data_IF_732661371689
#
_entry.id   IF_732661371689
#
_cell.length_a   1.000
_cell.length_b   1.000
_cell.length_c   1.000
_cell.angle_alpha   90.00
_cell.angle_beta   90.00
_cell.angle_gamma   90.00
#
_symmetry.space_group_name_H-M   'P 1'
#
loop_
_entity.id
_entity.type
_entity.pdbx_description
1 polymer ?
#
# COMPACT_ATOMS: atom_id res chain seq x y z
N UNK A 1 33.84 -9.80 3.78
CA UNK A 1 33.80 -8.91 2.90
C UNK A 1 33.87 -9.00 1.34
N UNK A 2 32.29 -8.50 0.61
CA UNK A 2 31.74 -8.96 -0.97
C UNK A 2 32.20 -7.62 -1.65
N UNK A 3 33.03 -7.61 -2.75
CA UNK A 3 33.23 -6.82 -3.98
C UNK A 3 32.07 -6.34 -3.95
N UNK A 4 31.66 -5.12 -4.52
CA UNK A 4 30.16 -4.47 -5.48
C UNK A 4 29.37 -5.57 -6.52
N UNK A 5 30.21 -6.23 -6.43
CA UNK A 5 29.80 -7.58 -7.98
C UNK A 5 28.83 -8.52 -7.37
N UNK A 6 29.85 -8.98 -6.26
CA UNK A 6 29.39 -10.07 -5.57
C UNK A 6 27.90 -9.86 -5.10
N UNK A 7 28.14 -8.23 -4.07
CA UNK A 7 26.83 -7.85 -3.54
C UNK A 7 25.69 -7.46 -4.28
N UNK A 8 25.84 -7.24 -5.44
CA UNK A 8 24.99 -7.16 -6.90
C UNK A 8 24.56 -8.33 -6.94
N UNK A 9 25.14 -9.02 -7.41
CA UNK A 9 24.17 -10.55 -7.74
C UNK A 9 23.32 -11.47 -6.55
N UNK A 10 24.25 -10.53 -4.99
CA UNK A 10 23.24 -11.57 -4.27
C UNK A 10 22.30 -10.93 -3.69
N UNK A 11 22.17 -9.12 -3.56
CA UNK A 11 20.97 -8.09 -3.82
C UNK A 11 19.91 -7.87 -4.88
N UNK A 12 20.50 -8.77 -6.00
CA UNK A 12 19.85 -8.47 -7.57
C UNK A 12 19.30 -7.17 -7.62
N UNK A 13 20.16 -6.29 -7.21
CA UNK A 13 20.81 -4.72 -7.39
C UNK A 13 21.84 -4.71 -8.23
N UNK A 14 21.54 -3.55 -9.00
CA UNK A 14 22.69 -3.42 -10.74
C UNK A 14 23.93 -2.77 -9.19
N UNK A 15 24.97 -3.00 -10.40
CA UNK A 15 26.29 -2.06 -9.44
C UNK A 15 26.13 -0.65 -9.67
N UNK A 16 25.58 -0.19 -10.80
CA UNK A 16 25.12 1.44 -10.97
C UNK A 16 23.59 1.86 -9.93
N UNK A 17 22.89 1.00 -9.71
CA UNK A 17 21.88 1.49 -8.06
C UNK A 17 22.71 1.39 -7.30
N UNK A 18 23.79 0.62 -7.00
CA UNK A 18 24.07 0.34 -5.47
C UNK A 18 24.88 1.47 -5.42
N UNK A 19 26.01 2.15 -6.55
CA UNK A 19 26.56 3.37 -6.44
C UNK A 19 25.91 4.50 -6.17
N UNK A 20 24.76 4.41 -6.98
CA UNK A 20 23.33 5.76 -6.54
C UNK A 20 23.12 6.10 -5.30
N UNK A 21 22.78 4.95 -4.36
CA UNK A 21 21.88 4.28 -3.15
C UNK A 21 23.46 4.91 -2.25
N UNK A 22 24.75 4.57 -2.79
CA UNK A 22 25.92 5.58 -1.86
C UNK A 22 25.68 6.89 -2.27
N UNK A 23 25.51 7.20 -3.03
CA UNK A 23 25.75 9.03 -3.41
C UNK A 23 24.51 9.58 -2.97
N UNK A 24 23.39 8.93 -2.12
CA UNK A 24 22.22 9.46 -1.60
C UNK A 24 22.60 9.05 -0.09
N UNK A 25 23.62 8.50 0.22
CA UNK A 25 23.70 8.16 1.74
C UNK A 25 22.84 7.15 2.04
N UNK A 26 21.85 6.37 1.50
CA UNK A 26 21.04 5.02 1.89
C UNK A 26 22.02 4.29 1.76
N UNK A 27 23.33 4.10 1.66
CA UNK A 27 24.16 2.76 1.68
C UNK A 27 25.36 3.44 2.05
N UNK A 28 25.93 2.50 2.32
CA UNK A 28 27.63 3.05 3.06
C UNK A 28 28.65 2.01 2.90
N UNK A 29 29.16 1.84 1.93
CA UNK A 29 30.76 0.44 2.07
C UNK A 29 31.16 0.65 2.73
N UNK A 30 31.67 -0.35 3.48
CA UNK A 30 32.33 -0.80 4.71
C UNK A 30 33.83 -0.53 4.64
N UNK A 31 34.39 -0.47 3.71
CA UNK A 31 35.73 -0.08 3.28
C UNK A 31 35.36 0.28 1.61
N UNK A 32 36.57 1.11 1.61
CA UNK A 32 37.19 1.53 0.39
C UNK A 32 38.15 1.10 0.46
N UNK A 33 39.01 -0.02 -0.86
CA UNK A 33 40.53 -0.24 -0.82
C UNK A 33 41.46 0.92 -1.13
N UNK A 34 42.46 0.51 -1.19
CA UNK A 34 43.66 1.51 -2.01
C UNK A 34 43.20 1.61 -3.67
N UNK A 35 42.40 0.68 -4.09
CA UNK A 35 42.71 0.69 -5.70
C UNK A 35 40.66 1.26 -6.27
N UNK A 36 40.72 1.91 -4.79
CA UNK A 36 39.29 2.37 -5.44
C UNK A 36 38.05 1.58 -5.29
N UNK A 37 38.14 0.05 -5.27
CA UNK A 37 36.82 -0.49 -4.72
C UNK A 37 36.03 -0.34 -3.75
N UNK A 38 34.87 -0.93 -3.77
CA UNK A 38 33.81 -0.62 -2.49
C UNK A 38 33.64 -2.03 -2.23
N UNK A 39 33.50 -2.16 -0.16
CA UNK A 39 33.36 -3.82 0.02
C UNK A 39 32.72 -3.59 0.91
N UNK A 40 31.70 -4.37 0.85
CA UNK A 40 30.02 -4.35 1.67
C UNK A 40 30.12 -5.64 2.68
N UNK A 41 29.68 -5.81 3.97
CA UNK A 41 29.31 -7.06 4.34
C UNK A 41 28.38 -7.38 4.30
N UNK A 42 28.03 -8.85 4.47
CA UNK A 42 27.20 -9.54 4.05
C UNK A 42 25.34 -8.85 4.58
N UNK A 43 26.00 -8.47 5.82
CA UNK A 43 24.73 -8.11 6.47
C UNK A 43 23.82 -7.06 6.28
N UNK A 44 24.86 -6.09 5.66
CA UNK A 44 24.14 -4.60 4.63
C UNK A 44 23.07 -5.60 3.64
N UNK A 45 23.12 -6.72 3.33
CA UNK A 45 22.19 -7.23 2.16
C UNK A 45 20.58 -7.11 2.92
N UNK A 46 20.35 -6.69 4.11
CA UNK A 46 19.53 -6.36 4.82
C UNK A 46 18.83 -5.29 5.05
N UNK A 47 19.80 -4.08 5.02
CA UNK A 47 19.80 -2.52 4.50
C UNK A 47 19.06 -2.37 3.56
N UNK A 48 19.84 -3.12 1.78
CA UNK A 48 19.29 -3.26 0.82
C UNK A 48 17.74 -3.65 0.96
N UNK A 49 17.34 -4.62 1.82
CA UNK A 49 16.28 -5.22 1.37
C UNK A 49 15.02 -4.03 2.16
N UNK A 50 15.77 -3.62 3.06
CA UNK A 50 14.85 -2.93 3.29
C UNK A 50 13.98 -1.33 2.62
N UNK A 51 14.91 -0.95 2.36
CA UNK A 51 15.19 0.71 1.13
C UNK A 51 14.48 -0.58 0.32
N UNK A 52 14.34 -1.46 -0.57
CA UNK A 52 13.60 -2.10 -1.69
C UNK A 52 12.39 -2.05 -1.57
N UNK A 53 11.98 -2.75 0.08
CA UNK A 53 10.81 -2.67 0.41
C UNK A 53 10.15 -1.43 0.92
N UNK A 54 10.53 -0.23 1.06
CA UNK A 54 10.00 0.68 1.34
C UNK A 54 9.81 1.54 -0.19
N UNK A 55 10.57 1.39 -1.13
CA UNK A 55 10.74 1.76 -2.23
C UNK A 55 9.30 1.05 -2.81
N UNK A 56 9.25 0.12 -3.05
CA UNK A 56 7.50 -0.90 -3.38
C UNK A 56 6.86 -0.37 -3.36
N UNK A 57 6.30 0.28 -1.60
CA UNK A 57 5.46 1.10 -1.26
C UNK A 57 5.40 2.79 -1.77
N UNK A 58 6.29 2.82 -2.71
CA UNK A 58 6.04 4.07 -2.95
C UNK A 58 6.34 5.02 -2.71
N UNK A 59 7.61 5.21 -1.57
CA UNK A 59 8.52 6.18 -1.38
C UNK A 59 9.71 6.13 -2.17
N UNK A 60 9.80 7.35 -2.24
CA UNK A 60 10.99 8.18 -2.88
C UNK A 60 12.09 8.02 -2.16
N UNK A 61 13.54 7.95 -2.69
CA UNK A 61 14.92 7.48 -2.06
C UNK A 61 15.04 8.46 -1.28
N UNK A 62 14.51 9.93 -1.26
CA UNK A 62 14.88 11.12 -0.53
C UNK A 62 13.91 10.14 0.80
N UNK A 63 13.12 10.46 0.54
CA UNK A 63 12.35 9.72 2.24
C UNK A 63 12.18 8.95 2.48
N UNK A 64 12.59 7.86 1.61
CA UNK A 64 13.27 6.46 2.15
C UNK A 64 14.56 6.91 3.31
N UNK A 65 15.59 7.44 3.11
CA UNK A 65 16.65 8.34 3.61
C UNK A 65 16.66 8.65 5.09
N UNK A 66 15.19 9.45 5.22
CA UNK A 66 14.47 9.70 6.68
C UNK A 66 13.45 8.44 7.06
N UNK A 67 13.17 7.43 6.50
CA UNK A 67 12.75 6.72 7.34
C UNK A 67 13.44 5.11 8.09
N UNK A 68 14.89 4.85 7.09
CA UNK A 68 16.15 4.32 7.87
C UNK A 68 16.42 4.73 9.00
N UNK A 69 16.16 6.19 9.58
CA UNK A 69 16.58 6.98 10.70
C UNK A 69 15.67 6.70 11.71
N UNK A 70 14.68 6.18 11.39
CA UNK A 70 13.09 5.91 12.05
C UNK A 70 13.40 4.64 12.93
N UNK A 71 13.02 5.12 14.66
CA UNK A 71 12.59 3.76 15.26
C UNK A 71 10.98 3.08 15.20
N UNK A 72 11.04 1.54 15.06
CA UNK A 72 9.91 0.90 14.54
C UNK A 72 8.42 1.46 14.80
N UNK A 73 8.14 2.37 15.38
CA UNK A 73 7.15 2.92 16.47
C UNK A 73 6.62 4.11 15.34
N UNK A 74 7.81 5.06 14.64
CA UNK A 74 7.65 5.83 14.19
C UNK A 74 7.73 5.73 12.68
N UNK A 75 8.54 4.52 12.57
CA UNK A 75 8.33 3.59 10.90
C UNK A 75 6.57 3.07 10.96
N UNK A 76 6.15 2.71 11.94
CA UNK A 76 4.72 2.07 11.70
C UNK A 76 3.48 3.42 11.55
N UNK A 77 3.61 4.53 12.23
CA UNK A 77 2.97 5.47 11.93
C UNK A 77 2.90 5.95 10.52
N UNK A 78 3.84 5.94 9.76
CA UNK A 78 4.56 6.29 8.82
C UNK A 78 4.17 5.42 7.58
N UNK A 79 3.77 3.88 7.75
CA UNK A 79 3.47 3.46 7.19
C UNK A 79 2.19 2.80 6.72
N UNK A 80 1.54 3.53 8.05
CA UNK A 80 -0.28 3.65 8.33
C UNK A 80 -0.29 4.87 7.56
N UNK A 81 0.09 5.65 7.52
CA UNK A 81 -0.03 7.07 6.81
C UNK A 81 -0.03 6.75 5.42
N UNK A 82 0.86 6.14 4.91
CA UNK A 82 0.96 5.52 3.28
C UNK A 82 0.12 4.79 2.85
N UNK A 83 -0.32 4.02 3.75
CA UNK A 83 -1.23 2.82 3.31
C UNK A 83 -2.48 3.96 3.39
N UNK A 84 -3.12 4.78 4.40
CA UNK A 84 -4.27 5.56 4.45
C UNK A 84 -4.05 6.17 2.59
N UNK A 85 -3.64 6.62 2.55
CA UNK A 85 -3.30 7.91 1.26
C UNK A 85 -3.36 6.62 -0.26
N UNK A 86 -3.00 5.51 -0.21
CA UNK A 86 -2.90 4.61 -1.43
C UNK A 86 -4.60 4.27 -1.33
N UNK A 87 -5.22 3.61 -0.17
CA UNK A 87 -6.68 3.47 0.17
C UNK A 87 -7.16 5.06 -0.47
N UNK A 88 -6.90 6.12 -0.39
CA UNK A 88 -7.76 7.79 -0.82
C UNK A 88 -7.54 7.31 -2.83
N UNK A 89 -6.24 7.21 -2.84
CA UNK A 89 -5.66 7.52 -4.39
C UNK A 89 -6.62 5.63 -4.96
N UNK A 90 -6.71 5.12 -4.57
CA UNK A 90 -7.53 3.79 -5.06
C UNK A 90 -9.20 4.14 -5.04
N UNK A 91 -9.84 5.13 -4.10
CA UNK A 91 -11.52 5.28 -4.31
C UNK A 91 -11.30 6.11 -5.57
N UNK A 92 -10.36 7.33 -5.42
CA UNK A 92 -10.39 8.17 -6.48
C UNK A 92 -10.31 8.00 -7.48
N UNK A 93 -9.16 6.67 -8.10
CA UNK A 93 -9.64 6.18 -9.31
C UNK A 93 -10.71 5.48 -9.51
N UNK A 94 -11.37 4.77 -8.68
CA UNK A 94 -12.31 3.88 -9.38
C UNK A 94 -13.36 4.91 -9.17
N UNK A 95 -13.64 6.06 -8.50
CA UNK A 95 -14.38 6.99 -8.97
C UNK A 95 -14.18 7.63 -10.70
N UNK A 96 -13.16 7.89 -10.86
CA UNK A 96 -12.56 8.51 -12.63
C UNK A 96 -13.17 7.27 -13.04
N UNK A 97 -13.20 5.93 -13.17
CA UNK A 97 -13.31 4.86 -14.16
C UNK A 97 -15.14 4.89 -14.31
N UNK A 98 -15.36 5.11 -12.72
CA UNK A 98 -17.43 5.48 -13.11
C UNK A 98 -17.37 6.45 -13.93
N UNK A 99 -17.36 7.50 -14.00
CA UNK A 99 -17.16 8.75 -14.41
C UNK A 99 -16.73 8.40 -16.11
N UNK A 100 -15.98 8.07 -16.54
CA UNK A 100 -15.70 7.70 -17.88
C UNK A 100 -16.52 6.89 -18.13
N UNK A 101 -16.79 5.78 -17.93
CA UNK A 101 -17.75 4.85 -18.01
C UNK A 101 -19.07 5.38 -18.33
N UNK A 102 -19.59 6.51 -17.58
CA UNK A 102 -20.79 7.03 -17.74
C UNK A 102 -20.49 7.95 -18.94
N UNK A 103 -19.84 8.52 -19.05
CA UNK A 103 -19.55 9.39 -20.49
C UNK A 103 -19.48 8.40 -21.78
N UNK A 104 -18.95 7.43 -22.10
CA UNK A 104 -18.65 6.44 -23.04
C UNK A 104 -20.47 5.95 -23.16
N UNK A 105 -21.31 5.81 -22.40
CA UNK A 105 -22.93 4.97 -22.41
C UNK A 105 -23.58 6.43 -22.90
N UNK A 106 -22.89 7.60 -22.55
CA UNK A 106 -23.38 8.49 -22.88
C UNK A 106 -23.32 9.32 -24.26
N UNK A 107 -21.99 8.84 -25.26
CA UNK A 107 -21.21 8.62 -26.31
C UNK A 107 -22.07 7.68 -27.14
N UNK A 108 -22.14 6.78 -27.11
CA UNK A 108 -22.51 5.59 -27.52
C UNK A 108 -24.28 5.85 -27.58
N UNK A 109 -24.69 6.90 -27.46
CA UNK A 109 -26.41 6.95 -27.48
C UNK A 109 -27.29 6.38 -27.03
N UNK A 110 -26.78 5.36 -25.98
CA UNK A 110 -27.84 4.73 -24.96
C UNK A 110 -28.64 5.03 -24.34
N UNK A 111 -29.85 5.26 -24.65
CA UNK A 111 -30.84 6.43 -23.70
C UNK A 111 -30.69 5.54 -22.05
N UNK A 112 -30.23 6.81 -21.93
CA UNK A 112 -30.06 6.47 -20.16
C UNK A 112 -31.54 6.88 -19.62
N UNK A 113 -31.94 5.52 -19.15
CA UNK A 113 -33.34 6.03 -18.25
C UNK A 113 -32.42 6.71 -17.07
N UNK A 114 -33.19 7.90 -16.94
CA UNK A 114 -32.60 9.00 -15.59
C UNK A 114 -32.11 8.04 -14.39
N UNK A 115 -31.91 6.88 -14.50
CA UNK A 115 -31.27 6.53 -13.22
C UNK A 115 -29.78 7.01 -12.44
N UNK A 116 -29.93 7.69 -11.51
CA UNK A 116 -28.45 8.66 -10.56
C UNK A 116 -27.68 7.47 -10.25
N UNK A 117 -27.74 5.95 -10.84
CA UNK A 117 -27.31 4.99 -10.44
C UNK A 117 -26.65 3.91 -11.12
N UNK A 118 -25.83 3.41 -11.68
CA UNK A 118 -25.46 1.89 -12.44
C UNK A 118 -25.18 0.78 -11.45
N UNK A 119 -26.53 -0.06 -11.41
CA UNK A 119 -26.94 -1.06 -11.31
C UNK A 119 -25.77 -1.97 -11.98
N UNK A 120 -25.42 -2.80 -11.05
CA UNK A 120 -24.64 -3.75 -11.93
C UNK A 120 -25.02 -4.90 -10.98
N UNK A 121 -26.02 -6.03 -11.70
CA UNK A 121 -26.10 -7.31 -10.89
C UNK A 121 -24.35 -8.17 -11.28
N UNK A 122 -24.16 -8.64 -9.32
CA UNK A 122 -22.80 -9.69 -9.90
C UNK A 122 -23.65 -10.81 -9.05
N UNK A 123 -23.24 -12.21 -9.36
CA UNK A 123 -23.28 -13.25 -8.74
C UNK A 123 -22.23 -13.72 -7.88
N UNK A 124 -21.48 -13.03 -6.36
CA UNK A 124 -21.16 -13.44 -5.73
C UNK A 124 -21.46 -15.00 -5.36
N UNK A 125 -19.49 -15.70 -5.48
CA UNK A 125 -19.44 -17.03 -4.94
C UNK A 125 -20.04 -17.27 -3.40
N UNK A 126 -20.22 -18.13 -2.65
CA UNK A 126 -20.82 -18.48 -1.38
C UNK A 126 -19.89 -17.96 -0.33
N UNK A 127 -19.42 -17.05 0.24
CA UNK A 127 -18.42 -16.57 0.71
C UNK A 127 -18.63 -16.82 2.31
N UNK A 128 -17.59 -17.34 3.13
CA UNK A 128 -18.11 -16.99 5.03
C UNK A 128 -17.45 -15.58 5.00
N UNK A 129 -18.01 -14.93 5.95
CA UNK A 129 -18.39 -12.98 6.07
C UNK A 129 -18.20 -12.86 7.68
N UNK A 130 -17.54 -12.21 8.18
CA UNK A 130 -17.66 -11.57 9.46
C UNK A 130 -18.33 -10.50 9.40
N UNK A 131 -19.32 -10.30 10.26
CA UNK A 131 -20.36 -9.74 9.56
C UNK A 131 -20.42 -8.73 11.47
N UNK A 132 -20.39 -7.27 11.88
CA UNK A 132 -21.01 -6.61 12.79
C UNK A 132 -22.58 -6.19 12.58
N UNK A 133 -23.50 -5.97 13.44
CA UNK A 133 -25.03 -5.57 12.72
C UNK A 133 -25.20 -4.32 13.83
N UNK A 134 -25.10 -2.97 13.45
CA UNK A 134 -25.64 -2.30 14.82
C UNK A 134 -26.24 -1.13 14.43
N UNK A 135 -27.21 -0.56 15.08
CA UNK A 135 -27.70 0.64 14.19
C UNK A 135 -26.68 2.14 15.00
N UNK A 136 -26.00 2.63 14.04
CA UNK A 136 -25.40 4.06 14.62
C UNK A 136 -25.79 4.69 13.60
N UNK A 137 -25.62 6.08 13.95
CA UNK A 137 -25.20 7.48 13.31
C UNK A 137 -23.93 8.02 12.27
N UNK A 138 -24.14 8.52 11.29
CA UNK A 138 -23.46 9.27 10.21
C UNK A 138 -21.87 9.04 11.06
N UNK A 139 -22.08 9.71 12.16
CA UNK A 139 -21.21 10.30 12.55
C UNK A 139 -20.11 9.53 13.52
N UNK A 140 -20.61 8.08 13.64
CA UNK A 140 -20.22 6.92 14.26
C UNK A 140 -19.40 6.00 13.42
N UNK A 141 -19.42 5.94 12.46
CA UNK A 141 -18.73 5.20 11.44
C UNK A 141 -17.20 5.21 11.59
N UNK A 142 -16.69 6.07 12.06
CA UNK A 142 -15.47 5.80 11.77
C UNK A 142 -14.86 4.90 13.00
N UNK A 143 -15.48 4.89 14.51
CA UNK A 143 -15.53 4.08 15.78
C UNK A 143 -16.10 2.75 15.46
N UNK A 144 -17.08 2.59 14.55
CA UNK A 144 -17.46 1.14 14.71
C UNK A 144 -17.12 0.53 13.40
N UNK A 145 -15.94 1.09 12.28
CA UNK A 145 -15.04 0.52 11.64
C UNK A 145 -13.55 0.14 12.50
N UNK A 146 -13.24 1.18 13.42
CA UNK A 146 -12.34 0.67 14.10
C UNK A 146 -12.60 -0.78 15.35
N UNK A 147 -13.77 -0.64 15.65
CA UNK A 147 -14.53 -1.76 16.25
C UNK A 147 -14.36 -3.17 15.84
N UNK A 148 -14.32 -2.96 14.60
CA UNK A 148 -14.97 -4.31 13.40
C UNK A 148 -13.45 -4.62 13.32
N UNK A 149 -12.62 -3.83 12.78
CA UNK A 149 -11.02 -4.17 12.44
C UNK A 149 -10.44 -5.08 14.10
N UNK A 150 -10.66 -4.74 15.29
CA UNK A 150 -10.27 -4.83 16.37
C UNK A 150 -11.14 -6.46 16.75
N UNK A 151 -12.04 -6.44 16.61
CA UNK A 151 -13.29 -8.02 16.77
C UNK A 151 -12.34 -9.01 15.87
N UNK A 152 -12.41 -8.60 14.36
CA UNK A 152 -11.49 -9.14 14.01
C UNK A 152 -10.00 -9.95 14.15
N UNK A 153 -8.95 -9.12 14.31
CA UNK A 153 -8.08 -9.31 15.07
C UNK A 153 -8.28 -10.20 16.16
N UNK A 154 -8.80 -9.50 17.27
CA UNK A 154 -9.11 -10.30 18.35
C UNK A 154 -9.42 -11.79 18.63
N UNK A 155 -10.23 -12.41 16.87
CA UNK A 155 -10.48 -13.64 16.50
C UNK A 155 -9.30 -14.39 15.17
N UNK A 156 -8.60 -13.40 15.66
CA UNK A 156 -7.42 -14.08 14.76
C UNK A 156 -7.52 -14.21 12.57
N UNK A 157 -9.04 -13.49 12.49
CA UNK A 157 -9.17 -12.98 11.03
C UNK A 157 -8.25 -11.92 10.23
N UNK A 158 -8.22 -12.37 9.32
CA UNK A 158 -7.33 -11.74 8.14
C UNK A 158 -8.37 -11.32 6.95
N UNK A 159 -8.00 -10.06 6.38
CA UNK A 159 -9.05 -9.54 5.45
C UNK A 159 -8.57 -10.02 4.24
N UNK A 160 -9.85 -10.95 3.32
CA UNK A 160 -9.39 -11.48 2.20
C UNK A 160 -10.11 -10.72 1.17
N UNK A 161 -10.95 -9.83 1.53
CA UNK A 161 -11.84 -9.02 0.62
C UNK A 161 -12.38 -7.70 0.86
N UNK A 162 -12.81 -6.61 -0.34
CA UNK A 162 -13.47 -5.40 0.35
C UNK A 162 -14.17 -5.54 1.82
N UNK A 163 -14.59 -4.30 2.44
CA UNK A 163 -15.18 -4.53 3.45
C UNK A 163 -17.01 -4.10 2.67
N UNK A 164 -18.04 -4.90 2.85
CA UNK A 164 -19.12 -4.54 2.54
C UNK A 164 -20.43 -3.93 3.41
N UNK A 165 -20.45 -3.16 2.98
CA UNK A 165 -21.50 -2.20 4.03
C UNK A 165 -23.49 -2.65 3.75
N UNK A 166 -24.14 -3.46 4.53
CA UNK A 166 -25.29 -3.56 4.17
C UNK A 166 -26.36 -2.97 4.95
N UNK A 167 -27.45 -1.97 4.18
CA UNK A 167 -28.40 -1.29 4.71
C UNK A 167 -29.62 -2.09 5.00
N UNK A 168 -30.20 -2.32 5.91
CA UNK A 168 -31.49 -2.86 6.56
C UNK A 168 -32.56 -2.16 6.53
N UNK A 169 -32.26 -0.57 6.26
CA UNK A 169 -33.58 0.74 6.84
C UNK A 169 -34.68 0.61 5.32
N UNK A 170 -35.42 0.84 5.68
CA UNK A 170 -36.67 0.69 4.69
C UNK A 170 -36.79 2.66 4.35
N UNK A 171 -35.79 3.52 5.35
CA UNK A 171 -35.89 4.85 5.13
C UNK A 171 -34.28 5.08 4.91
N UNK A 172 -34.19 6.41 3.56
CA UNK A 172 -33.10 6.70 3.55
C UNK A 172 -33.00 8.46 3.78
#
# INVERSE_FOLDING_TARGET
MLTIGDFSRLSRITPRMLRHYVALGLLRPEEVGDNGYRYYRQEQLSDLMRIQWLKGYGFSLGEIGALLALDNAQLLLRLRQRRLALYQELNRQQGLIHQIEADILRMEGTSMIETPYHVVLIEDPEQKVFSIRETIGVDQFHDFFERLYQEAGARGLTQAGPIQMLYHDEEF
#
